data_IF_231408115920
#
_entry.id   IF_231408115920
#
_cell.length_a   1.000
_cell.length_b   1.000
_cell.length_c   1.000
_cell.angle_alpha   90.00
_cell.angle_beta   90.00
_cell.angle_gamma   90.00
#
_symmetry.space_group_name_H-M   'P 1'
#
loop_
_entity.id
_entity.type
_entity.pdbx_description
1 polymer ?
#
# COMPACT_ATOMS: atom_id res chain seq x y z
N UNK A 1 15.96 4.71 1.60
CA UNK A 1 16.16 5.56 0.30
C UNK A 1 15.16 5.77 -0.57
N UNK A 2 14.53 6.73 -1.28
CA UNK A 2 13.30 6.58 -1.82
C UNK A 2 13.07 5.88 -3.20
N UNK A 3 13.89 4.83 -3.77
CA UNK A 3 14.05 4.02 -4.63
C UNK A 3 12.80 3.53 -4.89
N UNK A 4 12.02 2.52 -4.46
CA UNK A 4 10.90 1.75 -4.79
C UNK A 4 9.70 2.48 -4.67
N UNK A 5 9.62 4.26 -4.45
CA UNK A 5 8.53 4.83 -4.29
C UNK A 5 8.85 5.54 -5.84
N UNK A 6 10.22 6.17 -6.31
CA UNK A 6 10.30 6.50 -7.41
C UNK A 6 9.50 5.43 -8.59
N UNK A 7 9.89 4.35 -8.35
CA UNK A 7 9.74 2.81 -9.10
C UNK A 7 8.05 2.63 -9.54
N UNK A 8 7.84 3.07 -8.23
CA UNK A 8 6.30 3.11 -8.46
C UNK A 8 5.23 3.88 -8.91
N UNK A 9 6.18 5.22 -8.71
CA UNK A 9 5.63 6.37 -9.56
C UNK A 9 5.43 6.59 -10.88
N UNK A 10 7.32 6.21 -11.38
CA UNK A 10 7.75 6.70 -12.55
C UNK A 10 7.67 5.61 -13.30
N UNK A 11 7.70 4.41 -13.17
CA UNK A 11 8.22 3.04 -13.86
C UNK A 11 6.97 2.71 -15.00
N UNK A 12 6.92 2.80 -16.34
CA UNK A 12 6.01 2.33 -17.52
C UNK A 12 6.07 0.87 -16.99
N UNK A 13 6.83 0.35 -16.08
CA UNK A 13 6.37 -1.53 -15.92
C UNK A 13 4.88 -1.51 -14.90
N UNK A 14 4.93 -0.26 -14.17
CA UNK A 14 3.48 -0.47 -13.34
C UNK A 14 2.67 0.71 -13.43
N UNK A 15 2.65 1.08 -14.57
CA UNK A 15 1.54 1.80 -15.19
C UNK A 15 0.42 1.31 -15.07
N UNK A 16 -0.70 1.76 -14.44
CA UNK A 16 -1.99 1.45 -14.59
C UNK A 16 -2.05 0.36 -13.13
N UNK A 17 -1.05 -0.40 -12.67
CA UNK A 17 -0.86 -1.87 -12.19
C UNK A 17 -2.00 -0.78 -10.42
N UNK A 18 -2.67 -1.71 -9.70
CA UNK A 18 -2.86 -0.99 -8.50
C UNK A 18 -3.08 -1.78 -7.45
N UNK A 19 -3.21 -1.93 -6.16
CA UNK A 19 -3.39 -3.08 -5.16
C UNK A 19 -2.09 -4.09 -4.52
N UNK A 20 -1.24 -3.37 -5.42
CA UNK A 20 0.42 -4.36 -5.12
C UNK A 20 0.92 -3.53 -4.13
N UNK A 21 1.91 -4.26 -3.13
CA UNK A 21 3.10 -3.95 -2.48
C UNK A 21 4.18 -4.16 -2.94
N UNK A 22 5.45 -2.99 -2.86
CA UNK A 22 6.61 -2.77 -3.36
C UNK A 22 7.41 -2.79 -2.71
N UNK A 23 8.86 -3.70 -2.28
CA UNK A 23 9.75 -3.87 -1.76
C UNK A 23 11.30 -4.11 -2.03
N UNK A 24 11.80 -2.97 -2.10
CA UNK A 24 13.24 -3.01 -2.95
C UNK A 24 12.99 -3.32 -4.30
N UNK A 25 11.87 -1.98 -4.93
CA UNK A 25 11.68 -2.00 -6.35
C UNK A 25 10.91 -3.54 -6.73
N UNK A 26 10.61 -4.31 -6.13
CA UNK A 26 9.84 -5.77 -6.31
C UNK A 26 9.14 -5.85 -5.55
N UNK A 27 8.17 -7.02 -6.10
CA UNK A 27 6.32 -7.01 -5.64
C UNK A 27 7.10 -7.79 -4.56
N UNK A 28 6.06 -7.39 -3.64
CA UNK A 28 6.31 -7.94 -2.26
C UNK A 28 5.06 -8.47 -1.38
N UNK A 29 4.94 -9.58 -0.43
CA UNK A 29 3.51 -9.72 0.15
C UNK A 29 3.76 -9.06 1.55
N UNK A 30 2.74 -8.11 1.89
CA UNK A 30 2.63 -7.59 3.17
C UNK A 30 2.47 -8.20 4.01
N UNK A 31 2.41 -8.02 5.52
CA UNK A 31 2.38 -8.52 6.29
C UNK A 31 0.93 -9.11 6.74
N UNK A 32 0.74 -10.01 7.85
CA UNK A 32 -0.73 -10.71 7.69
C UNK A 32 -2.25 -10.30 8.24
N UNK A 33 -1.62 -8.85 8.79
CA UNK A 33 -1.78 -7.55 9.57
C UNK A 33 -2.43 -6.67 8.08
N UNK A 34 -1.63 -6.32 7.46
CA UNK A 34 -1.81 -5.22 6.29
C UNK A 34 -2.69 -6.05 5.12
N UNK A 35 -3.08 -7.43 4.82
CA UNK A 35 -4.06 -8.18 4.41
C UNK A 35 -5.45 -8.43 4.97
N UNK A 36 -5.27 -7.81 6.13
CA UNK A 36 -7.05 -8.65 6.70
C UNK A 36 -7.97 -6.85 6.19
N UNK A 37 -8.60 -7.63 5.70
CA UNK A 37 -9.60 -6.19 5.16
C UNK A 37 -10.99 -5.87 6.42
N UNK A 38 -11.27 -6.98 7.47
CA UNK A 38 -11.87 -6.13 8.21
C UNK A 38 -11.20 -5.53 9.28
N UNK A 39 -9.84 -5.72 9.16
CA UNK A 39 -8.92 -4.66 10.60
C UNK A 39 -8.69 -3.52 9.35
N UNK A 40 -8.30 -3.35 8.15
CA UNK A 40 -8.51 -2.18 7.33
C UNK A 40 -9.67 -1.51 7.47
N UNK A 41 -11.03 -1.97 7.51
CA UNK A 41 -12.06 -1.25 7.42
C UNK A 41 -12.19 -0.82 9.49
N UNK A 42 -11.86 -1.51 10.00
CA UNK A 42 -12.16 -1.46 11.14
C UNK A 42 -11.09 0.27 11.33
N UNK A 43 -10.06 0.18 11.05
CA UNK A 43 -8.69 1.40 10.89
C UNK A 43 -9.39 2.67 10.66
N UNK A 44 -9.98 2.25 8.80
CA UNK A 44 -10.86 3.97 8.46
C UNK A 44 -11.53 4.14 8.79
N UNK A 45 -12.62 3.33 9.38
CA UNK A 45 -13.63 4.43 10.33
C UNK A 45 -13.13 4.88 11.21
N UNK A 46 -12.59 4.18 12.30
CA UNK A 46 -11.70 4.79 13.23
C UNK A 46 -10.25 6.32 13.26
N UNK A 47 -10.28 6.38 12.39
CA UNK A 47 -9.39 7.46 11.62
C UNK A 47 -10.04 8.53 11.01
N UNK A 48 -11.21 8.26 10.40
CA UNK A 48 -12.53 9.32 10.10
C UNK A 48 -13.02 9.84 11.81
N UNK A 49 -13.50 9.05 12.38
CA UNK A 49 -13.99 9.88 13.83
C UNK A 49 -12.82 10.38 14.55
N UNK A 50 -11.38 10.31 14.48
CA UNK A 50 -10.35 10.99 15.03
C UNK A 50 -10.43 12.66 14.27
N UNK A 51 -10.71 12.93 12.95
CA UNK A 51 -10.93 13.81 12.58
C UNK A 51 -12.15 14.92 12.21
N UNK A 52 -12.83 14.46 12.40
CA UNK A 52 -14.54 14.80 12.58
C UNK A 52 -14.39 15.95 13.95
#
# INVERSE_FOLDING_TARGET
GAATTCYVALSPQVRGISGKYYCDSNEATPSYHARDPELAKKLWDFSKNLIQ
#
